data_IF_305934281170
#
_entry.id   IF_305934281170
#
_cell.length_a   1.000
_cell.length_b   1.000
_cell.length_c   1.000
_cell.angle_alpha   90.00
_cell.angle_beta   90.00
_cell.angle_gamma   90.00
#
_symmetry.space_group_name_H-M   'P 1'
#
loop_
_entity.id
_entity.type
_entity.pdbx_description
1 polymer ?
#
# COMPACT_ATOMS: atom_id res chain seq x y z
N UNK A 1 -6.57 32.04 -0.83
CA UNK A 1 -6.69 31.17 0.56
C UNK A 1 -5.35 30.12 0.70
N UNK A 2 -4.77 30.11 1.55
CA UNK A 2 -3.09 29.58 1.81
C UNK A 2 -3.72 28.14 2.26
N UNK A 3 -3.40 26.93 1.02
CA UNK A 3 -3.77 25.46 1.50
C UNK A 3 -1.87 25.51 2.24
N UNK A 4 -2.35 25.06 3.94
CA UNK A 4 -1.57 24.58 4.58
C UNK A 4 -1.06 23.07 4.29
N UNK A 5 0.01 22.98 2.85
CA UNK A 5 0.17 21.94 3.11
C UNK A 5 0.96 21.90 4.31
N UNK A 6 0.21 20.55 5.43
CA UNK A 6 0.39 19.86 6.14
C UNK A 6 1.73 18.92 5.99
N UNK A 7 2.67 18.88 6.00
CA UNK A 7 3.93 18.22 5.95
C UNK A 7 3.32 17.21 6.83
N UNK A 8 3.41 15.39 5.88
CA UNK A 8 3.66 14.42 6.99
C UNK A 8 4.50 14.24 8.01
N UNK A 9 4.00 14.42 9.21
CA UNK A 9 4.63 13.98 10.31
C UNK A 9 4.28 12.76 10.92
N UNK A 10 5.29 11.83 11.21
CA UNK A 10 4.88 10.59 11.12
C UNK A 10 5.76 10.20 12.68
N UNK A 11 5.11 9.90 13.91
CA UNK A 11 5.92 10.08 15.20
C UNK A 11 6.37 8.28 15.14
N UNK A 12 6.96 8.03 15.93
CA UNK A 12 7.03 6.88 16.29
C UNK A 12 6.56 6.41 17.44
N UNK A 13 5.69 7.02 17.91
CA UNK A 13 4.79 6.88 19.31
C UNK A 13 3.57 6.70 18.68
N UNK A 14 3.40 6.71 17.43
CA UNK A 14 1.91 6.75 17.03
C UNK A 14 1.80 5.30 16.35
N UNK A 15 2.04 4.50 16.72
CA UNK A 15 2.28 3.11 16.58
C UNK A 15 1.37 2.51 17.69
N UNK A 16 -0.05 2.03 17.45
CA UNK A 16 -0.57 1.75 18.50
C UNK A 16 0.17 -0.02 19.24
N UNK A 17 0.80 -0.31 18.23
CA UNK A 17 1.02 -2.06 18.53
C UNK A 17 3.02 -1.71 18.16
N UNK A 18 4.03 -1.84 19.49
CA UNK A 18 5.22 -1.29 19.08
C UNK A 18 6.13 -2.04 17.94
N UNK A 19 5.34 -2.93 17.44
CA UNK A 19 6.11 -3.75 16.13
C UNK A 19 6.27 -3.39 14.63
N UNK A 20 5.19 -2.79 13.90
CA UNK A 20 4.75 -2.10 12.93
C UNK A 20 4.47 -0.51 12.74
N UNK A 21 4.83 0.38 11.44
CA UNK A 21 4.41 1.74 11.62
C UNK A 21 3.20 1.08 10.66
N UNK A 22 1.66 1.44 11.19
CA UNK A 22 1.35 1.42 10.53
C UNK A 22 0.48 3.13 10.13
N UNK A 23 -0.17 3.32 8.91
CA UNK A 23 0.03 4.39 8.64
C UNK A 23 -1.97 4.59 8.28
N UNK A 24 -2.95 5.73 8.56
CA UNK A 24 -4.22 5.39 7.85
C UNK A 24 -3.85 6.11 6.82
N UNK A 25 -4.62 5.71 5.44
CA UNK A 25 -4.48 6.14 4.39
C UNK A 25 -5.99 5.87 3.42
N UNK A 26 -6.22 6.50 2.35
CA UNK A 26 -7.48 6.53 1.83
C UNK A 26 -6.77 5.91 0.31
N UNK A 27 -7.15 4.63 -0.31
CA UNK A 27 -7.56 4.46 -1.51
C UNK A 27 -8.06 4.86 -2.42
N UNK A 28 -7.70 5.61 -3.69
CA UNK A 28 -8.76 6.26 -4.41
C UNK A 28 -8.91 5.14 -5.57
N UNK A 29 -10.06 4.79 -6.50
CA UNK A 29 -9.90 3.73 -7.07
C UNK A 29 -11.25 4.04 -8.13
N UNK A 30 -11.09 4.56 -9.01
CA UNK A 30 -12.39 5.19 -10.00
C UNK A 30 -13.28 6.18 -9.35
N UNK A 31 -14.28 6.67 -9.74
CA UNK A 31 -15.18 7.69 -8.39
C UNK A 31 -15.31 6.95 -7.14
N UNK A 32 -14.50 5.69 -6.80
CA UNK A 32 -14.87 5.46 -5.13
C UNK A 32 -13.71 5.31 -4.65
N UNK A 33 -14.06 6.00 -3.04
CA UNK A 33 -12.75 5.74 -1.95
C UNK A 33 -13.06 4.81 -0.73
N UNK A 34 -12.00 3.92 -0.60
CA UNK A 34 -12.13 3.69 1.26
C UNK A 34 -10.98 3.57 2.18
N UNK A 35 -11.10 3.89 3.22
CA UNK A 35 -10.15 4.16 4.47
C UNK A 35 -9.44 2.91 4.82
N UNK A 36 -8.27 2.50 4.80
CA UNK A 36 -7.43 1.55 4.98
C UNK A 36 -6.27 2.00 5.88
N UNK A 37 -5.33 1.06 6.20
CA UNK A 37 -4.09 1.45 6.64
C UNK A 37 -3.09 0.28 5.81
N UNK A 38 -1.82 1.41 5.40
CA UNK A 38 -0.61 1.03 4.89
C UNK A 38 0.34 0.38 6.15
N UNK A 39 0.86 -0.28 5.46
CA UNK A 39 2.23 -1.13 6.11
C UNK A 39 3.64 -0.12 5.78
N UNK A 40 4.33 0.47 6.28
CA UNK A 40 5.72 1.14 5.95
C UNK A 40 6.41 -0.09 6.39
N UNK A 41 7.08 -0.64 5.34
CA UNK A 41 7.94 -1.76 4.82
C UNK A 41 9.12 -0.75 4.44
N UNK A 42 10.43 -0.53 4.85
CA UNK A 42 12.10 -0.49 4.12
C UNK A 42 12.63 -0.92 3.57
N UNK A 43 12.03 -2.30 3.95
CA UNK A 43 13.13 -3.16 3.77
C UNK A 43 11.98 -3.55 1.84
N UNK A 44 10.92 -3.44 1.66
CA UNK A 44 10.55 -3.66 0.75
C UNK A 44 10.18 -2.69 -0.41
N UNK A 45 10.94 -3.67 -1.80
CA UNK A 45 11.39 -3.20 -2.86
C UNK A 45 10.40 -2.62 -4.10
N UNK A 46 8.77 -2.80 -3.60
CA UNK A 46 7.39 -2.23 -4.50
C UNK A 46 6.45 -2.40 -2.75
N UNK A 47 5.17 -1.70 -3.50
CA UNK A 47 3.78 -1.79 -2.94
C UNK A 47 3.62 -3.21 -3.40
N UNK A 48 3.07 -3.94 -1.97
CA UNK A 48 2.16 -4.59 -2.25
C UNK A 48 1.08 -4.83 -1.38
N UNK A 49 -0.25 -5.12 -2.21
CA UNK A 49 -1.14 -5.62 -1.85
C UNK A 49 -2.39 -7.02 -1.86
N UNK A 50 -2.81 -6.90 -1.27
CA UNK A 50 -3.50 -8.44 -0.71
C UNK A 50 -4.69 -8.32 -2.18
N UNK A 51 -3.88 -10.04 -2.24
CA UNK A 51 -5.14 -10.32 -3.38
C UNK A 51 -6.61 -10.40 -3.34
N UNK A 52 -7.11 -11.15 -2.52
CA UNK A 52 -8.36 -11.23 -1.92
C UNK A 52 -9.15 -10.16 -1.64
N UNK A 53 -8.21 -9.35 -0.62
CA UNK A 53 -9.35 -7.52 -0.35
C UNK A 53 -9.15 -7.06 -1.65
N UNK A 54 -8.15 -7.16 -2.85
CA UNK A 54 -8.47 -6.60 -4.24
C UNK A 54 -9.00 -7.39 -4.63
N UNK A 55 -9.68 -8.38 -5.14
CA UNK A 55 -11.24 -8.99 -5.80
C UNK A 55 -12.02 -9.16 -5.00
N UNK A 56 -12.44 -8.93 -3.43
CA UNK A 56 -13.92 -8.28 -2.71
C UNK A 56 -14.36 -6.72 -2.87
N UNK A 57 -12.99 -6.17 -3.14
CA UNK A 57 -13.31 -4.49 -3.64
C UNK A 57 -13.61 -4.43 -5.15
N UNK A 58 -13.83 -5.16 -5.97
CA UNK A 58 -13.41 -5.49 -7.24
C UNK A 58 -13.04 -4.54 -7.93
N UNK A 59 -11.38 -4.37 -7.56
CA UNK A 59 -10.39 -3.46 -8.36
C UNK A 59 -9.46 -4.57 -9.63
N UNK A 60 -9.49 -3.24 -10.79
CA UNK A 60 -8.79 -4.06 -11.61
C UNK A 60 -7.26 -4.94 -11.62
N UNK A 61 -7.88 -5.90 -11.53
CA UNK A 61 -6.73 -6.90 -11.35
C UNK A 61 -6.20 -6.86 -13.25
N UNK A 62 -4.54 -6.63 -13.37
CA UNK A 62 -4.24 -6.73 -14.21
C UNK A 62 -3.32 -7.90 -14.27
N UNK A 63 -3.46 -9.02 -15.38
CA UNK A 63 -2.71 -10.14 -15.40
C UNK A 63 -1.01 -9.45 -15.89
N UNK A 64 -0.10 -10.19 -15.16
CA UNK A 64 1.41 -9.71 -15.15
C UNK A 64 1.69 -10.67 -16.86
N UNK A 65 2.63 -10.84 -17.72
CA UNK A 65 2.73 -11.24 -18.78
C UNK A 65 3.95 -12.52 -17.73
N UNK A 66 4.47 -11.96 -17.32
CA UNK A 66 5.44 -13.13 -16.53
C UNK A 66 5.39 -12.77 -14.64
N UNK A 67 4.99 -13.77 -14.19
CA UNK A 67 5.18 -13.73 -12.83
C UNK A 67 6.36 -13.33 -12.03
N UNK A 68 6.06 -12.82 -11.23
CA UNK A 68 7.52 -12.48 -10.04
C UNK A 68 7.44 -12.90 -8.73
N UNK A 69 8.97 -13.12 -8.93
CA UNK A 69 9.38 -14.21 -7.34
C UNK A 69 9.19 -12.92 -6.26
N UNK A 70 8.86 -12.94 -5.51
CA UNK A 70 8.73 -11.71 -4.19
C UNK A 70 9.41 -12.95 -3.23
N UNK A 71 10.51 -12.54 -3.15
CA UNK A 71 11.55 -13.12 -1.95
C UNK A 71 11.72 -12.21 -0.59
N UNK A 72 11.83 -13.28 0.49
CA UNK A 72 12.41 -12.57 2.21
C UNK A 72 13.48 -11.77 1.98
N UNK A 73 14.32 -11.39 2.62
CA UNK A 73 15.44 -11.48 2.96
C UNK A 73 16.49 -12.18 3.21
N UNK A 74 16.23 -13.27 3.30
CA UNK A 74 16.61 -14.46 4.14
C UNK A 74 16.93 -15.17 2.27
N UNK A 75 16.19 -14.86 1.27
CA UNK A 75 16.24 -15.27 0.59
C UNK A 75 15.29 -16.59 0.27
N UNK A 76 14.19 -16.78 1.17
CA UNK A 76 12.94 -17.52 1.06
C UNK A 76 12.13 -16.78 0.34
N UNK A 77 11.89 -17.93 -1.03
CA UNK A 77 10.55 -17.36 -1.82
C UNK A 77 9.50 -17.38 -0.36
N UNK A 78 8.34 -16.30 -0.83
CA UNK A 78 7.52 -15.77 -0.18
C UNK A 78 6.28 -15.66 -1.02
N UNK A 79 6.33 -15.45 -2.41
CA UNK A 79 4.84 -15.18 -3.06
C UNK A 79 5.52 -15.41 -4.49
N UNK A 80 4.37 -15.85 -5.80
CA UNK A 80 4.48 -15.59 -6.81
C UNK A 80 3.45 -14.14 -7.40
N UNK A 81 3.75 -13.29 -7.10
CA UNK A 81 3.33 -12.03 -8.26
C UNK A 81 2.75 -12.09 -9.27
N UNK A 82 1.50 -12.47 -9.50
CA UNK A 82 0.84 -12.71 -10.72
C UNK A 82 0.19 -11.83 -11.23
N UNK A 83 -0.22 -10.38 -10.61
CA UNK A 83 -1.30 -9.54 -11.42
C UNK A 83 -0.50 -8.40 -10.06
N UNK A 84 -1.11 -7.35 -10.90
CA UNK A 84 -1.11 -5.52 -10.76
C UNK A 84 -2.33 -4.84 -10.90
N UNK A 85 -2.52 -3.74 -10.23
CA UNK A 85 -3.57 -2.79 -9.97
C UNK A 85 -2.97 -1.42 -9.39
N UNK A 86 -3.34 -0.60 -10.89
CA UNK A 86 -3.01 0.99 -9.90
C UNK A 86 -4.12 1.44 -9.13
N UNK A 87 -3.73 1.94 -8.13
CA UNK A 87 -4.17 2.57 -6.89
C UNK A 87 -3.58 3.99 -6.52
N UNK A 88 -4.47 5.11 -6.42
CA UNK A 88 -3.94 5.90 -6.01
C UNK A 88 -4.07 5.90 -4.19
N UNK A 89 -2.81 6.06 -3.42
CA UNK A 89 -3.15 6.13 -2.63
C UNK A 89 -2.93 7.93 -1.80
N UNK A 90 -3.77 7.86 -0.97
CA UNK A 90 -3.96 9.23 -0.52
C UNK A 90 -3.40 9.23 1.38
N UNK A 91 -1.93 9.54 2.01
CA UNK A 91 -1.81 9.68 3.13
C UNK A 91 -1.89 11.08 3.97
N UNK A 92 -2.94 11.09 4.28
CA UNK A 92 -2.86 12.56 4.95
C UNK A 92 -2.77 13.82 3.91
N UNK A 93 -2.94 13.78 2.67
CA UNK A 93 -2.74 14.74 1.60
C UNK A 93 -1.76 14.32 0.82
N UNK A 94 -0.71 13.36 1.55
CA UNK A 94 0.50 13.18 0.42
C UNK A 94 0.14 12.48 -0.95
N UNK A 95 0.04 11.98 -2.27
CA UNK A 95 -0.18 10.95 -3.45
C UNK A 95 0.48 9.95 -3.65
N UNK A 96 0.76 8.79 -3.48
CA UNK A 96 1.13 7.74 -4.30
C UNK A 96 0.78 6.98 -5.04
N UNK A 97 1.44 6.84 -6.26
CA UNK A 97 0.78 6.04 -7.26
C UNK A 97 1.53 4.91 -7.64
#
# INVERSE_FOLDING_TARGET
MSSSDQDLEILSLSTPHRDHLLLPCTVDVNDNSFATQAFLDCGATDNFYNFDSAQKRNLTLNVLPNPRQLHLVDGTLAASITHTTTLQINLMGHKES
#
